data_IF_608559874820
#
_entry.id   IF_608559874820
#
_cell.length_a   1.000
_cell.length_b   1.000
_cell.length_c   1.000
_cell.angle_alpha   90.00
_cell.angle_beta   90.00
_cell.angle_gamma   90.00
#
_symmetry.space_group_name_H-M   'P 1'
#
loop_
_entity.id
_entity.type
_entity.pdbx_description
1 polymer ?
#
# COMPACT_ATOMS: atom_id res chain seq x y z
N UNK A 1 12.45 0.42 -14.78
CA UNK A 1 11.92 1.31 -13.65
C UNK A 1 12.37 2.42 -13.69
N UNK A 2 13.89 2.73 -14.23
CA UNK A 2 14.68 4.25 -14.23
C UNK A 2 13.43 4.57 -15.13
N UNK A 3 13.15 4.30 -16.39
CA UNK A 3 12.92 4.76 -17.60
C UNK A 3 11.22 4.88 -16.88
N UNK A 4 10.68 4.51 -16.50
CA UNK A 4 9.22 4.22 -15.84
C UNK A 4 8.87 5.33 -15.25
N UNK A 5 9.93 5.36 -14.07
CA UNK A 5 9.71 6.61 -13.15
C UNK A 5 10.16 8.01 -13.77
N UNK A 6 10.68 7.98 -15.20
CA UNK A 6 11.38 9.44 -15.63
C UNK A 6 9.22 10.21 -16.33
N UNK A 7 8.42 9.22 -16.62
CA UNK A 7 6.96 9.21 -17.36
C UNK A 7 6.66 10.27 -15.89
N UNK A 8 6.41 9.60 -14.64
CA UNK A 8 5.24 10.42 -13.93
C UNK A 8 6.57 11.70 -13.25
N UNK A 9 8.00 11.42 -13.27
CA UNK A 9 8.44 12.48 -13.10
C UNK A 9 8.42 14.05 -14.10
N UNK A 10 8.16 13.49 -15.10
CA UNK A 10 7.99 14.45 -16.36
C UNK A 10 6.67 14.94 -15.97
N UNK A 11 5.31 14.53 -15.78
CA UNK A 11 4.52 14.31 -15.60
C UNK A 11 4.05 15.40 -14.78
N UNK A 12 4.61 15.07 -13.18
CA UNK A 12 4.04 15.99 -12.15
C UNK A 12 4.89 17.63 -12.36
N UNK A 13 5.92 17.53 -13.03
CA UNK A 13 6.68 19.25 -13.21
C UNK A 13 5.77 20.35 -14.56
N UNK A 14 5.12 19.22 -15.68
CA UNK A 14 4.36 19.90 -16.66
C UNK A 14 2.92 19.91 -16.55
N UNK A 15 2.71 19.01 -16.61
CA UNK A 15 0.83 18.63 -16.48
C UNK A 15 0.41 18.44 -14.84
N UNK A 16 0.40 19.10 -14.09
CA UNK A 16 -0.40 19.25 -13.03
C UNK A 16 -1.44 19.51 -13.54
N UNK A 17 -2.22 19.80 -14.41
CA UNK A 17 -3.39 20.22 -14.41
C UNK A 17 -3.95 18.90 -15.10
N UNK A 18 -3.11 17.72 -15.71
CA UNK A 18 -3.64 16.57 -16.33
C UNK A 18 -3.62 15.15 -15.43
N UNK A 19 -2.68 15.39 -14.18
CA UNK A 19 -2.97 14.57 -13.05
C UNK A 19 -3.95 14.14 -12.36
N UNK A 20 -5.00 15.23 -12.25
CA UNK A 20 -6.65 15.29 -11.70
C UNK A 20 -7.12 13.77 -13.11
N UNK A 21 -7.15 14.54 -14.36
CA UNK A 21 -7.95 13.84 -15.22
C UNK A 21 -7.30 12.36 -15.54
N UNK A 22 -6.29 12.12 -15.42
CA UNK A 22 -5.29 10.95 -15.06
C UNK A 22 -5.87 9.97 -14.27
N UNK A 23 -5.87 10.71 -12.64
CA UNK A 23 -6.54 10.26 -12.11
C UNK A 23 -8.07 9.63 -12.08
N UNK A 24 -8.90 10.63 -12.49
CA UNK A 24 -10.15 10.46 -12.75
C UNK A 24 -10.51 9.34 -13.59
N UNK A 25 -9.53 9.31 -15.23
CA UNK A 25 -9.72 8.49 -15.83
C UNK A 25 -9.16 6.66 -15.11
N UNK A 26 -8.49 7.14 -14.38
CA UNK A 26 -8.12 5.53 -13.65
C UNK A 26 -8.93 5.44 -12.98
N UNK A 27 -9.59 6.01 -11.98
CA UNK A 27 -10.85 5.14 -10.78
C UNK A 27 -11.93 5.29 -11.97
N UNK A 28 -12.37 5.52 -12.96
CA UNK A 28 -12.94 4.66 -13.82
C UNK A 28 -12.91 3.84 -14.51
N UNK A 29 -11.74 3.76 -15.06
CA UNK A 29 -11.02 2.27 -15.73
C UNK A 29 -11.17 1.18 -14.65
N UNK A 30 -10.85 1.74 -13.48
CA UNK A 30 -10.36 0.55 -11.92
C UNK A 30 -11.61 -0.31 -12.26
N UNK A 31 -13.06 0.58 -12.09
CA UNK A 31 -14.38 0.21 -11.91
C UNK A 31 -14.75 -0.80 -13.00
N UNK A 32 -13.94 -0.10 -14.26
CA UNK A 32 -14.77 -0.83 -15.72
C UNK A 32 -14.25 -1.97 -15.72
N UNK A 33 -12.34 -2.00 -15.69
CA UNK A 33 -11.91 -3.25 -15.47
C UNK A 33 -11.90 -4.55 -14.48
N UNK A 34 -12.60 -4.08 -13.49
CA UNK A 34 -12.91 -4.98 -12.15
C UNK A 34 -14.57 -5.68 -12.95
N UNK A 35 -14.95 -4.56 -13.38
CA UNK A 35 -16.18 -5.48 -14.28
C UNK A 35 -15.88 -6.30 -15.24
N UNK A 36 -15.25 -5.56 -15.97
CA UNK A 36 -14.92 -6.39 -17.47
C UNK A 36 -13.96 -8.15 -17.19
N UNK A 37 -13.34 -7.98 -16.09
CA UNK A 37 -12.90 -9.16 -15.25
C UNK A 37 -13.34 -10.10 -14.97
N UNK A 38 -14.77 -9.36 -14.18
CA UNK A 38 -15.69 -10.17 -12.98
C UNK A 38 -16.45 -10.97 -13.95
N UNK A 39 -17.15 -10.24 -15.12
CA UNK A 39 -18.04 -10.65 -16.16
C UNK A 39 -17.21 -11.93 -17.28
N UNK A 40 -16.33 -11.61 -17.61
CA UNK A 40 -15.55 -12.19 -18.64
C UNK A 40 -14.96 -13.59 -17.70
N UNK A 41 -14.95 -13.35 -16.06
CA UNK A 41 -14.35 -15.45 -15.64
C UNK A 41 -15.68 -15.79 -15.65
N UNK A 42 -17.05 -15.07 -14.97
CA UNK A 42 -18.06 -15.82 -14.66
C UNK A 42 -19.17 -16.40 -15.75
N UNK A 43 -18.59 -15.49 -17.12
CA UNK A 43 -19.49 -15.77 -18.48
C UNK A 43 -18.41 -17.40 -19.18
N UNK A 44 -17.32 -17.19 -19.00
CA UNK A 44 -16.19 -17.92 -19.86
C UNK A 44 -16.08 -18.89 -19.05
N UNK A 45 -15.28 -19.06 -17.95
CA UNK A 45 -14.33 -19.83 -17.07
C UNK A 45 -15.75 -21.17 -16.61
N UNK A 46 -14.94 -21.93 -17.10
CA UNK A 46 -15.82 -23.07 -15.85
C UNK A 46 -15.31 -22.92 -14.74
N UNK A 47 -16.80 -22.87 -14.25
CA UNK A 47 -17.31 -22.87 -12.34
C UNK A 47 -16.84 -24.06 -11.71
N UNK A 48 -15.83 -24.08 -10.29
CA UNK A 48 -16.00 -25.21 -9.42
C UNK A 48 -17.14 -25.22 -8.70
N UNK A 49 -17.12 -26.32 -7.64
CA UNK A 49 -18.34 -26.18 -6.93
C UNK A 49 -18.10 -25.64 -5.91
N UNK A 50 -19.68 -25.45 -4.91
CA UNK A 50 -19.72 -24.59 -3.78
C UNK A 50 -18.76 -24.72 -3.08
N UNK A 51 -19.21 -26.24 -2.53
CA UNK A 51 -17.99 -27.09 -1.84
C UNK A 51 -16.63 -26.87 -2.02
N UNK A 52 -15.85 -27.13 -3.15
CA UNK A 52 -14.57 -26.63 -3.31
C UNK A 52 -14.29 -25.22 -2.99
N UNK A 53 -14.85 -24.32 -3.18
CA UNK A 53 -14.81 -23.14 -3.12
C UNK A 53 -14.76 -22.73 -1.41
N UNK A 54 -16.03 -23.20 -0.72
CA UNK A 54 -15.96 -23.01 0.81
C UNK A 54 -15.49 -23.89 1.65
N UNK A 55 -15.53 -25.00 1.60
CA UNK A 55 -15.05 -26.11 2.53
C UNK A 55 -13.39 -26.40 1.79
N UNK A 56 -13.05 -26.39 0.85
CA UNK A 56 -11.54 -27.23 0.32
C UNK A 56 -10.71 -25.81 0.99
N UNK A 57 -9.86 -26.19 1.79
CA UNK A 57 -8.17 -26.05 2.20
C UNK A 57 -7.06 -26.12 1.19
N UNK A 58 -6.59 -25.31 0.08
CA UNK A 58 -5.29 -25.98 -0.35
C UNK A 58 -4.25 -25.63 0.59
N UNK A 59 -3.82 -26.82 1.11
CA UNK A 59 -2.47 -26.35 2.03
C UNK A 59 -1.29 -26.77 0.93
N UNK A 60 -0.90 -28.01 0.59
CA UNK A 60 0.31 -28.98 -0.05
C UNK A 60 0.96 -28.23 -0.78
N UNK A 61 0.69 -26.88 -1.77
CA UNK A 61 1.30 -25.85 -2.50
C UNK A 61 2.53 -25.33 -1.70
N UNK A 62 2.12 -24.65 -0.73
CA UNK A 62 3.34 -23.92 0.29
C UNK A 62 4.54 -24.41 0.48
N UNK A 63 4.03 -25.64 0.77
CA UNK A 63 5.03 -26.50 1.50
C UNK A 63 4.98 -26.64 3.27
N UNK A 64 3.75 -25.77 3.74
CA UNK A 64 3.74 -25.92 5.24
C UNK A 64 2.36 -26.87 5.47
N UNK A 65 2.98 -27.67 6.58
CA UNK A 65 2.35 -28.89 6.65
C UNK A 65 1.20 -28.15 7.40
N UNK A 66 1.40 -27.73 8.68
CA UNK A 66 -0.38 -26.98 9.62
C UNK A 66 -0.86 -26.50 8.57
N UNK A 67 -2.31 -26.89 8.60
CA UNK A 67 -3.10 -26.04 7.77
C UNK A 67 -3.04 -24.57 8.01
N UNK A 68 -3.18 -24.22 9.57
CA UNK A 68 -3.84 -22.57 10.24
C UNK A 68 -2.28 -22.09 9.57
N UNK A 69 -0.99 -22.08 8.94
CA UNK A 69 0.06 -21.81 9.01
C UNK A 69 -0.38 -21.61 7.29
N UNK A 70 -0.65 -22.36 6.86
CA UNK A 70 -1.12 -22.11 5.14
C UNK A 70 -2.13 -20.94 5.15
N UNK A 71 -3.06 -21.37 5.78
CA UNK A 71 -4.50 -20.31 6.10
C UNK A 71 -3.90 -18.85 5.81
N UNK A 72 -2.85 -18.88 6.88
CA UNK A 72 -2.85 -17.11 7.96
C UNK A 72 -1.63 -16.94 6.65
N UNK A 73 -0.76 -17.58 6.21
CA UNK A 73 -0.05 -16.85 4.90
C UNK A 73 -1.04 -16.20 3.76
N UNK A 74 -1.69 -16.87 3.38
CA UNK A 74 -2.87 -16.55 2.61
C UNK A 74 -3.35 -15.64 2.57
N UNK A 75 -3.90 -15.17 3.82
CA UNK A 75 -5.12 -13.95 4.36
C UNK A 75 -3.79 -12.80 4.47
N UNK A 76 -2.31 -13.42 3.98
CA UNK A 76 -1.84 -11.72 3.88
C UNK A 76 -1.85 -11.02 2.38
N UNK A 77 -2.09 -12.56 1.46
CA UNK A 77 -2.09 -11.76 0.26
C UNK A 77 -3.76 -11.06 0.12
N UNK A 78 -4.39 -11.15 0.75
CA UNK A 78 -5.80 -10.35 0.72
C UNK A 78 -5.69 -8.76 1.33
N UNK A 79 -4.74 -8.97 2.47
CA UNK A 79 -4.74 -8.12 3.22
C UNK A 79 -3.83 -6.56 3.20
N UNK A 80 -2.66 -7.02 2.27
CA UNK A 80 -2.22 -5.80 1.23
C UNK A 80 -3.01 -4.97 0.34
N UNK A 81 -3.22 -5.83 -0.46
CA UNK A 81 -4.12 -4.75 -1.35
C UNK A 81 -4.98 -3.32 -0.96
N UNK A 82 -5.38 -3.22 0.42
CA UNK A 82 -6.10 -2.69 0.89
C UNK A 82 -5.56 -1.53 1.52
N UNK A 83 -3.99 -1.42 1.82
CA UNK A 83 -3.28 -0.46 2.25
C UNK A 83 -3.13 0.77 1.45
N UNK A 84 -2.29 1.94 1.65
CA UNK A 84 -2.18 3.03 1.43
C UNK A 84 -3.29 4.50 0.90
N UNK A 85 -4.56 3.54 1.62
CA UNK A 85 -5.49 4.59 2.12
C UNK A 85 -5.14 5.92 2.59
N UNK A 86 -4.25 6.14 3.37
CA UNK A 86 -3.90 7.49 3.77
C UNK A 86 -3.34 8.22 2.73
N UNK A 87 -3.17 7.76 1.60
CA UNK A 87 -2.00 9.10 0.60
C UNK A 87 -2.94 10.14 0.67
N UNK A 88 -4.17 10.03 0.25
CA UNK A 88 -4.75 11.24 0.45
C UNK A 88 -4.43 12.46 1.67
N UNK A 89 -4.48 12.03 3.07
CA UNK A 89 -3.65 12.71 3.77
C UNK A 89 -2.36 13.58 3.25
N UNK A 90 -1.72 12.96 2.93
CA UNK A 90 -0.64 14.04 2.00
C UNK A 90 -0.75 15.19 0.88
N UNK A 91 -1.79 14.89 0.40
CA UNK A 91 -2.15 15.61 -0.26
C UNK A 91 -3.62 16.49 -0.03
N UNK A 92 -3.72 16.37 1.63
CA UNK A 92 -4.83 17.49 2.61
C UNK A 92 -5.20 19.00 1.73
N UNK A 93 -4.04 19.57 1.59
CA UNK A 93 -3.88 21.04 1.02
C UNK A 93 -4.84 21.08 -0.10
N UNK A 94 -4.65 20.21 -0.87
CA UNK A 94 -5.55 19.75 -2.45
C UNK A 94 -6.93 19.81 -2.27
N UNK A 95 -7.48 19.07 -0.94
CA UNK A 95 -8.62 19.01 -0.85
C UNK A 95 -9.31 20.33 -0.21
N UNK A 96 -10.93 20.74 -1.13
CA UNK A 96 -11.20 21.43 -0.72
C UNK A 96 -12.60 20.61 0.70
N UNK A 97 -12.48 21.42 1.78
CA UNK A 97 -12.81 21.43 2.67
C UNK A 97 -12.61 19.67 3.27
N UNK A 98 -11.18 19.58 3.40
CA UNK A 98 -10.14 19.06 4.58
C UNK A 98 -10.89 18.05 5.22
N UNK A 99 -11.36 18.95 6.44
CA UNK A 99 -11.39 18.24 7.75
C UNK A 99 -13.07 17.14 7.49
N UNK A 100 -13.48 17.50 6.65
CA UNK A 100 -15.01 16.54 6.46
C UNK A 100 -14.95 15.53 5.09
N UNK A 101 -13.92 15.82 3.93
CA UNK A 101 -14.15 15.44 2.80
C UNK A 101 -13.49 14.15 2.93
N UNK A 102 -11.78 14.09 3.90
CA UNK A 102 -11.04 12.96 3.86
C UNK A 102 -10.71 12.47 4.11
N UNK A 103 -11.71 12.53 5.98
CA UNK A 103 -12.35 10.92 6.60
C UNK A 103 -13.38 10.39 5.81
N UNK A 104 -14.41 11.10 4.99
CA UNK A 104 -15.33 10.29 4.39
C UNK A 104 -15.23 9.86 2.99
N UNK A 105 -13.68 10.47 2.63
CA UNK A 105 -12.89 9.30 0.97
C UNK A 105 -12.24 8.16 1.52
N UNK A 106 -11.36 8.34 2.64
CA UNK A 106 -10.87 7.08 2.67
C UNK A 106 -11.55 5.62 3.26
N UNK A 107 -13.04 6.12 4.02
CA UNK A 107 -13.93 5.59 4.41
C UNK A 107 -14.89 4.69 3.20
N UNK A 108 -14.66 5.29 2.66
CA UNK A 108 -15.36 5.19 0.88
C UNK A 108 -15.04 4.56 0.38
N UNK A 109 -13.46 5.02 0.14
CA UNK A 109 -12.70 4.19 -0.90
C UNK A 109 -12.50 2.56 -0.46
N UNK A 110 -12.01 2.56 0.73
CA UNK A 110 -12.02 1.29 1.59
C UNK A 110 -13.09 0.01 1.58
N UNK A 111 -14.00 0.96 1.83
CA UNK A 111 -15.30 0.05 1.69
C UNK A 111 -15.32 -0.54 0.26
N UNK A 112 -15.61 0.59 -0.76
CA UNK A 112 -16.01 -0.10 -2.13
C UNK A 112 -14.63 -0.62 -3.04
N UNK A 113 -13.48 -0.71 -2.32
CA UNK A 113 -12.51 -1.62 -2.93
C UNK A 113 -12.67 -3.05 -1.88
N UNK A 114 -12.86 -3.14 -0.78
CA UNK A 114 -12.59 -4.60 -0.07
C UNK A 114 -14.43 -5.04 -0.34
N UNK A 115 -15.27 -4.22 -0.74
CA UNK A 115 -16.68 -5.24 -1.76
C UNK A 115 -15.95 -5.40 -2.95
N UNK A 116 -15.24 -4.98 -3.76
CA UNK A 116 -14.64 -5.11 -5.03
C UNK A 116 -13.50 -6.22 -4.76
N UNK A 117 -12.86 -6.36 -4.13
CA UNK A 117 -11.96 -7.69 -3.11
C UNK A 117 -12.76 -8.66 -3.20
N UNK A 118 -13.52 -8.71 -2.08
CA UNK A 118 -14.52 -9.54 -1.82
C UNK A 118 -15.16 -10.27 -3.20
N UNK A 119 -16.14 -9.64 -4.23
CA UNK A 119 -17.04 -10.22 -5.26
C UNK A 119 -15.49 -10.89 -6.00
N UNK A 120 -14.12 -9.85 -6.29
CA UNK A 120 -13.17 -10.99 -7.48
C UNK A 120 -12.56 -12.01 -6.88
N UNK A 121 -12.24 -11.92 -5.32
CA UNK A 121 -11.65 -13.02 -5.34
C UNK A 121 -12.79 -14.02 -4.81
N UNK A 122 -13.71 -13.87 -4.41
CA UNK A 122 -14.89 -15.41 -4.51
C UNK A 122 -14.91 -15.52 -6.01
N UNK A 123 -15.56 -14.71 -6.84
CA UNK A 123 -15.42 -15.11 -8.85
C UNK A 123 -13.72 -15.73 -8.68
N UNK A 124 -12.63 -15.12 -8.44
CA UNK A 124 -11.48 -16.23 -9.12
C UNK A 124 -11.59 -17.67 -8.62
N UNK A 125 -11.92 -17.52 -6.92
CA UNK A 125 -11.77 -19.24 -6.13
C UNK A 125 -12.98 -19.95 -7.05
N UNK A 126 -14.11 -19.53 -7.69
CA UNK A 126 -14.80 -20.36 -8.79
C UNK A 126 -14.27 -20.51 -9.97
N UNK A 127 -13.14 -20.09 -10.48
CA UNK A 127 -12.57 -19.81 -11.77
C UNK A 127 -11.81 -20.09 -12.13
N UNK A 128 -10.84 -20.54 -10.77
CA UNK A 128 -9.21 -20.96 -11.25
C UNK A 128 -8.99 -22.09 -12.34
N UNK A 129 -10.04 -22.96 -12.14
CA UNK A 129 -9.48 -23.61 -13.33
C UNK A 129 -8.81 -24.87 -12.82
N UNK A 130 -7.37 -25.07 -13.66
CA UNK A 130 -6.67 -26.42 -13.07
C UNK A 130 -5.63 -25.37 -11.91
N UNK A 131 -5.64 -25.94 -11.10
CA UNK A 131 -5.02 -25.25 -10.01
C UNK A 131 -3.03 -25.99 -10.39
N UNK A 132 -2.87 -26.55 -10.29
CA UNK A 132 -1.28 -27.10 -10.98
C UNK A 132 -0.92 -25.97 -11.94
N UNK A 133 -1.44 -25.78 -13.04
CA UNK A 133 -1.06 -24.55 -14.14
C UNK A 133 -1.09 -23.43 -13.37
N UNK A 134 -1.70 -22.94 -12.50
CA UNK A 134 -1.66 -21.70 -12.08
C UNK A 134 -0.70 -21.95 -11.15
N UNK A 135 -0.05 -22.82 -10.16
CA UNK A 135 0.21 -22.45 -9.10
C UNK A 135 1.83 -22.47 -9.56
N UNK A 136 2.06 -23.57 -10.85
CA UNK A 136 3.15 -23.16 -12.04
C UNK A 136 3.39 -22.00 -12.75
N UNK A 137 2.39 -20.77 -13.06
CA UNK A 137 2.74 -19.97 -13.71
C UNK A 137 3.05 -18.91 -12.86
N UNK A 138 4.71 -18.09 -13.54
CA UNK A 138 4.92 -16.90 -13.10
C UNK A 138 3.75 -16.02 -12.30
N UNK A 139 3.11 -16.05 -12.77
CA UNK A 139 2.18 -14.78 -13.14
C UNK A 139 0.35 -15.53 -12.71
N UNK A 140 0.00 -16.23 -11.77
CA UNK A 140 -1.30 -17.00 -11.52
C UNK A 140 -2.55 -16.57 -12.10
N UNK A 141 -2.85 -15.24 -12.45
CA UNK A 141 -3.70 -14.51 -12.69
C UNK A 141 -3.91 -14.38 -14.28
N UNK A 142 -3.27 -14.78 -14.87
CA UNK A 142 -2.27 -14.50 -16.38
C UNK A 142 -3.35 -16.21 -16.93
N UNK A 143 -2.75 -16.83 -16.25
CA UNK A 143 -2.80 -18.21 -16.57
C UNK A 143 -4.35 -18.44 -16.46
N UNK A 144 -5.66 -18.43 -15.08
CA UNK A 144 -6.36 -18.27 -15.10
C UNK A 144 -7.56 -17.39 -16.26
N UNK A 145 -7.25 -16.21 -16.60
CA UNK A 145 -7.91 -15.60 -17.58
C UNK A 145 -7.48 -16.24 -18.63
N UNK A 146 -6.54 -16.76 -19.15
CA UNK A 146 -6.03 -18.02 -20.57
C UNK A 146 -6.98 -19.16 -20.68
N UNK A 147 -7.14 -19.87 -19.43
CA UNK A 147 -8.07 -20.60 -18.54
C UNK A 147 -9.07 -20.80 -19.32
N UNK A 148 -9.98 -19.38 -18.71
CA UNK A 148 -10.72 -19.05 -19.37
C UNK A 148 -11.04 -18.46 -20.90
N UNK A 149 -10.18 -17.58 -20.99
CA UNK A 149 -10.86 -17.05 -22.33
C UNK A 149 -10.10 -18.26 -23.50
N UNK A 150 -9.48 -19.28 -23.73
CA UNK A 150 -8.73 -19.76 -24.76
C UNK A 150 -8.41 -18.92 -25.61
N UNK A 151 -7.84 -17.79 -25.24
CA UNK A 151 -7.37 -16.67 -26.23
C UNK A 151 -6.03 -15.15 -25.44
N UNK A 152 -4.90 -15.80 -26.23
CA UNK A 152 -3.98 -14.70 -25.97
C UNK A 152 -4.36 -13.61 -26.51
N UNK A 153 -5.20 -13.05 -27.38
CA UNK A 153 -5.16 -11.56 -27.37
C UNK A 153 -5.90 -10.72 -26.50
N UNK A 154 -7.20 -12.20 -26.05
CA UNK A 154 -8.39 -11.68 -25.03
C UNK A 154 -7.67 -11.50 -23.37
N UNK A 155 -6.73 -12.68 -23.23
CA UNK A 155 -5.62 -12.40 -22.04
C UNK A 155 -4.92 -10.82 -22.02
N UNK A 156 -4.22 -10.95 -23.14
CA UNK A 156 -3.11 -9.87 -23.46
C UNK A 156 -4.17 -8.42 -23.07
N UNK A 157 -5.14 -8.69 -23.22
CA UNK A 157 -6.09 -6.71 -22.89
C UNK A 157 -6.51 -7.14 -21.27
N UNK A 158 -6.77 -8.39 -20.64
CA UNK A 158 -6.63 -7.69 -19.34
C UNK A 158 -5.09 -7.58 -18.53
N UNK A 159 -4.12 -8.17 -19.40
CA UNK A 159 -2.56 -7.89 -19.09
C UNK A 159 -2.66 -6.46 -18.91
N UNK A 160 -2.88 -5.91 -20.49
CA UNK A 160 -2.80 -4.30 -20.28
C UNK A 160 -3.64 -3.40 -19.36
N UNK A 161 -4.94 -3.93 -19.12
CA UNK A 161 -5.69 -3.51 -17.94
C UNK A 161 -5.04 -3.14 -16.84
N UNK A 162 -4.33 -4.59 -16.34
CA UNK A 162 -3.78 -4.85 -14.82
C UNK A 162 -2.72 -3.31 -15.13
N UNK A 163 -1.34 -3.80 -15.75
CA UNK A 163 -1.01 -2.62 -15.94
C UNK A 163 -0.78 -1.28 -16.13
N UNK A 164 -2.16 -0.65 -16.80
CA UNK A 164 -2.74 0.29 -17.38
C UNK A 164 -2.66 1.25 -15.71
N UNK A 165 -3.59 0.49 -15.03
CA UNK A 165 -4.01 0.61 -13.26
C UNK A 165 -2.97 0.90 -12.57
N UNK A 166 -1.93 0.07 -12.71
CA UNK A 166 -0.90 0.30 -12.08
C UNK A 166 0.34 1.47 -12.00
N UNK A 167 0.20 1.20 -13.45
CA UNK A 167 1.21 2.70 -14.33
C UNK A 167 0.46 4.19 -14.01
N UNK A 168 -1.22 4.22 -13.62
CA UNK A 168 -1.72 5.64 -13.36
C UNK A 168 -1.18 5.69 -11.65
N UNK A 169 -1.55 4.47 -10.86
CA UNK A 169 -1.16 4.26 -9.33
C UNK A 169 0.29 5.11 -8.89
N UNK A 170 1.01 4.12 -9.92
CA UNK A 170 2.53 4.75 -9.73
C UNK A 170 2.61 6.63 -9.38
N UNK A 171 1.50 6.87 -10.17
CA UNK A 171 2.13 8.88 -10.69
C UNK A 171 1.13 9.03 -8.93
N UNK A 172 0.43 8.50 -8.35
CA UNK A 172 -0.29 9.10 -7.33
C UNK A 172 1.33 8.97 -6.11
N UNK A 173 1.42 7.62 -5.96
CA UNK A 173 2.36 7.31 -5.15
C UNK A 173 3.80 8.00 -5.18
N UNK A 174 4.01 8.16 -6.37
CA UNK A 174 5.15 9.07 -6.83
C UNK A 174 4.89 10.53 -5.94
N UNK A 175 3.77 11.33 -6.39
CA UNK A 175 3.22 12.59 -6.02
C UNK A 175 2.81 12.45 -4.28
N UNK A 176 2.53 11.24 -3.90
CA UNK A 176 2.41 11.19 -2.09
C UNK A 176 3.47 11.35 -1.58
N UNK A 177 4.68 10.14 -2.05
CA UNK A 177 5.61 10.42 -1.41
C UNK A 177 6.62 11.85 -1.40
N UNK A 178 6.39 12.91 -2.68
CA UNK A 178 7.16 14.11 -3.20
C UNK A 178 7.16 14.63 -1.57
N UNK A 179 5.28 14.37 -1.72
CA UNK A 179 4.67 15.35 -0.20
C UNK A 179 5.31 15.24 1.09
N UNK A 180 5.34 14.07 1.15
CA UNK A 180 5.70 13.36 2.27
C UNK A 180 7.72 14.01 2.70
N UNK A 181 8.03 13.88 2.12
CA UNK A 181 9.89 14.39 1.97
C UNK A 181 9.55 15.74 2.49
N UNK A 182 8.85 16.21 1.35
CA UNK A 182 9.00 18.09 1.69
C UNK A 182 8.16 18.17 3.10
N UNK A 183 7.43 17.27 3.46
CA UNK A 183 6.53 18.44 4.79
C UNK A 183 7.14 17.65 6.12
N UNK A 184 8.07 16.73 5.72
CA UNK A 184 8.65 16.17 6.90
C UNK A 184 10.13 16.86 6.88
N UNK A 185 11.12 17.52 5.33
CA UNK A 185 11.50 18.45 5.61
C UNK A 185 11.24 19.76 5.76
N UNK A 186 10.57 19.98 5.78
CA UNK A 186 9.78 21.48 6.93
C UNK A 186 10.25 21.91 7.77
N UNK A 187 9.37 20.81 8.41
CA UNK A 187 10.17 20.51 9.93
C UNK A 187 11.25 20.20 10.54
N UNK A 188 12.01 20.02 10.20
CA UNK A 188 13.04 19.74 9.62
C UNK A 188 13.63 18.33 9.94
N UNK A 189 12.85 17.52 9.48
CA UNK A 189 13.11 16.29 9.97
C UNK A 189 14.38 15.15 9.25
N UNK A 190 14.79 15.75 7.88
CA UNK A 190 15.43 15.21 7.21
C UNK A 190 16.91 16.13 6.92
N UNK A 191 17.94 15.41 6.99
CA UNK A 191 19.56 16.12 6.52
C UNK A 191 19.31 17.04 4.73
N UNK A 192 19.32 17.70 4.84
CA UNK A 192 19.74 18.91 4.06
C UNK A 192 18.04 19.27 3.78
N UNK A 193 17.24 19.29 5.00
CA UNK A 193 15.46 19.51 5.17
C UNK A 193 15.55 20.60 4.36
N UNK A 194 16.81 22.32 4.35
CA UNK A 194 16.54 23.48 3.96
C UNK A 194 16.09 23.38 2.36
N UNK A 195 16.35 22.52 1.58
CA UNK A 195 16.64 21.95 0.16
C UNK A 195 15.43 21.47 -0.37
N UNK A 196 14.95 20.40 0.43
CA UNK A 196 14.02 19.56 0.15
C UNK A 196 12.55 20.15 0.48
N UNK A 197 12.43 21.38 1.45
CA UNK A 197 11.60 22.02 1.82
C UNK A 197 10.74 23.20 0.97
N UNK A 198 11.92 23.42 -0.17
CA UNK A 198 11.64 24.01 -0.83
C UNK A 198 10.62 23.89 -2.53
N UNK A 199 9.35 24.44 -2.39
CA UNK A 199 8.38 24.65 -3.45
C UNK A 199 9.14 25.17 -4.58
N UNK A 200 8.55 25.11 -6.08
CA UNK A 200 9.26 25.47 -7.00
C UNK A 200 8.11 26.66 -7.10
N UNK A 201 8.60 27.94 -7.08
CA UNK A 201 8.00 28.72 -8.04
C UNK A 201 7.14 28.37 -9.00
N UNK A 202 7.67 28.57 -10.18
CA UNK A 202 6.51 28.01 -11.31
C UNK A 202 5.35 27.05 -11.09
N UNK A 203 6.45 25.84 -11.11
CA UNK A 203 5.67 24.59 -10.79
C UNK A 203 4.96 24.14 -9.80
N UNK A 204 5.10 25.22 -8.71
CA UNK A 204 4.07 24.41 -7.40
C UNK A 204 4.59 22.94 -6.64
N UNK A 205 4.90 22.48 -6.95
CA UNK A 205 5.21 21.39 -6.39
C UNK A 205 6.58 21.29 -5.81
N UNK A 206 7.42 20.46 -4.51
CA UNK A 206 8.40 20.25 -4.34
C UNK A 206 9.41 19.28 -4.93
N UNK A 207 10.14 20.04 -6.17
CA UNK A 207 10.95 19.56 -7.47
C UNK A 207 12.03 18.78 -6.56
N UNK A 208 12.77 19.42 -5.87
CA UNK A 208 13.85 18.75 -5.26
C UNK A 208 13.61 17.11 -4.13
N UNK A 209 12.50 17.42 -3.90
CA UNK A 209 11.58 15.71 -3.47
C UNK A 209 11.18 15.12 -4.00
N UNK A 210 10.44 15.40 -5.44
CA UNK A 210 10.59 14.26 -6.29
C UNK A 210 12.12 14.06 -6.82
N UNK A 211 12.70 14.99 -7.11
CA UNK A 211 14.05 14.27 -7.66
C UNK A 211 15.01 13.26 -6.49
N UNK A 212 14.49 13.37 -5.05
CA UNK A 212 15.04 12.30 -3.77
C UNK A 212 14.11 11.57 -3.87
N UNK A 213 13.27 11.34 -4.27
CA UNK A 213 12.10 10.29 -5.01
C UNK A 213 12.31 9.29 -5.99
N UNK A 214 12.93 10.13 -7.10
CA UNK A 214 13.04 9.43 -8.51
C UNK A 214 14.61 8.92 -7.79
N UNK A 215 15.61 9.30 -7.39
CA UNK A 215 17.04 8.85 -7.15
C UNK A 215 16.71 7.26 -6.02
N UNK A 216 15.89 7.72 -5.16
CA UNK A 216 15.69 6.49 -4.52
C UNK A 216 15.29 5.30 -5.06
N UNK A 217 14.37 5.60 -5.66
CA UNK A 217 13.29 4.57 -6.94
C UNK A 217 14.54 3.87 -7.57
N UNK A 218 15.36 4.19 -8.42
CA UNK A 218 16.37 4.23 -9.65
C UNK A 218 17.33 3.38 -9.03
N UNK A 219 17.96 3.61 -7.80
CA UNK A 219 18.94 3.27 -7.09
C UNK A 219 18.51 1.83 -6.00
N UNK A 220 17.17 1.84 -6.01
CA UNK A 220 16.32 0.69 -5.13
C UNK A 220 16.58 -0.71 -6.16
N UNK A 221 15.68 0.43 -7.90
CA UNK A 221 15.93 -0.90 -9.01
C UNK A 221 17.06 -1.03 -9.43
N UNK A 222 18.31 -0.58 -8.75
CA UNK A 222 19.57 -1.01 -9.63
C UNK A 222 20.03 -2.05 -8.72
N UNK A 223 19.77 -2.17 -7.67
CA UNK A 223 19.96 -3.47 -6.78
C UNK A 223 19.64 -4.58 -7.34
N UNK A 224 18.44 -4.78 -8.01
CA UNK A 224 17.96 -6.23 -8.26
C UNK A 224 19.10 -6.80 -9.74
N UNK A 225 19.56 -5.68 -10.12
CA UNK A 225 21.00 -6.06 -11.23
C UNK A 225 22.24 -7.07 -10.42
N UNK A 226 22.10 -6.32 -9.27
CA UNK A 226 23.73 -7.10 -8.62
C UNK A 226 22.71 -8.32 -7.43
N UNK A 227 21.51 -7.88 -7.15
CA UNK A 227 20.85 -9.27 -6.19
C UNK A 227 19.50 -9.28 -6.44
N UNK A 228 18.86 -10.05 -6.51
CA UNK A 228 17.28 -10.22 -6.95
C UNK A 228 16.89 -10.91 -5.23
N UNK A 229 17.76 -11.38 -4.31
CA UNK A 229 17.68 -11.54 -3.22
C UNK A 229 17.17 -10.42 -2.60
N UNK A 230 18.74 -9.37 -2.59
CA UNK A 230 18.55 -8.04 -1.64
C UNK A 230 17.13 -7.21 -2.01
N UNK A 231 16.99 -7.38 -3.43
CA UNK A 231 15.90 -6.41 -3.91
C UNK A 231 14.53 -7.09 -3.12
N UNK A 232 14.17 -8.26 -3.18
CA UNK A 232 12.96 -8.67 -2.84
C UNK A 232 12.83 -8.91 -1.02
N UNK A 233 14.21 -8.72 -0.55
CA UNK A 233 14.29 -8.98 0.94
C UNK A 233 13.92 -7.26 0.99
N UNK A 234 13.93 -6.62 0.28
CA UNK A 234 13.32 -4.48 0.33
C UNK A 234 12.00 -4.75 -0.06
N UNK A 235 11.52 -5.70 -1.21
CA UNK A 235 9.90 -5.38 -1.10
C UNK A 235 9.41 -5.82 -0.06
N UNK A 236 9.54 -6.65 0.83
CA UNK A 236 9.39 -7.76 1.94
C UNK A 236 8.65 -6.63 2.73
N UNK A 237 9.75 -5.94 3.17
CA UNK A 237 10.05 -4.93 4.21
C UNK A 237 8.36 -3.90 3.93
N UNK A 238 8.18 -3.80 2.58
CA UNK A 238 7.43 -2.18 2.88
C UNK A 238 5.89 -2.83 3.53
N UNK A 239 5.66 -4.12 2.92
CA UNK A 239 4.42 -4.64 4.03
C UNK A 239 4.50 -4.10 5.43
N UNK A 240 5.61 -4.86 5.82
CA UNK A 240 5.68 -4.32 7.32
C UNK A 240 5.96 -3.31 8.10
N UNK A 241 6.46 -1.95 7.23
CA UNK A 241 6.63 -0.91 7.57
C UNK A 241 5.24 0.12 7.64
N UNK A 242 4.64 -0.38 6.38
CA UNK A 242 3.44 0.24 6.36
C UNK A 242 2.76 0.07 7.15
N UNK A 243 2.57 -1.26 8.14
CA UNK A 243 1.65 -1.58 9.22
C UNK A 243 2.08 -1.22 10.38
N UNK A 244 3.31 -1.15 10.47
CA UNK A 244 3.74 -0.38 11.30
C UNK A 244 3.93 1.19 11.90
N UNK A 245 3.70 1.42 10.60
CA UNK A 245 3.59 2.96 10.34
C UNK A 245 2.14 3.52 10.99
N UNK A 246 0.92 2.66 10.51
CA UNK A 246 -0.02 2.84 11.11
C UNK A 246 -0.47 2.41 12.51
N UNK A 247 0.27 1.39 13.26
CA UNK A 247 0.16 0.78 14.31
C UNK A 247 0.40 1.67 15.62
N UNK A 248 1.24 2.87 15.50
CA UNK A 248 1.95 3.91 16.45
C UNK A 248 0.98 5.01 16.55
N UNK A 249 0.40 5.46 15.44
CA UNK A 249 -0.71 6.45 15.74
C UNK A 249 -2.00 6.12 15.93
N UNK A 250 -2.44 4.91 15.95
CA UNK A 250 -3.48 4.14 16.61
C UNK A 250 -3.04 4.10 17.66
N UNK A 251 -2.53 3.33 18.18
CA UNK A 251 -1.64 3.28 19.62
C UNK A 251 -1.13 4.12 20.71
N UNK A 252 -1.17 5.06 20.21
CA UNK A 252 -1.21 6.95 20.79
C UNK A 252 -2.17 7.35 20.85
N UNK A 253 -3.28 7.25 19.97
CA UNK A 253 -4.49 7.81 20.08
C UNK A 253 -5.31 7.09 20.87
N UNK A 254 -5.25 5.43 21.37
CA UNK A 254 -6.20 4.87 21.91
C UNK A 254 -5.45 4.84 23.66
N UNK A 255 -4.11 5.26 23.74
CA UNK A 255 -3.76 5.35 24.76
C UNK A 255 -3.94 6.34 25.35
N UNK A 256 -4.23 7.90 24.60
CA UNK A 256 -4.45 9.09 24.93
C UNK A 256 -5.85 9.36 25.03
N UNK A 257 -6.85 8.20 24.61
CA UNK A 257 -8.43 8.55 24.91
C UNK A 257 -8.23 6.87 26.29
N UNK A 258 -7.61 6.65 26.58
CA UNK A 258 -7.69 5.88 28.12
C UNK A 258 -7.08 6.29 29.46
N UNK A 259 -6.14 7.02 29.25
CA UNK A 259 -4.91 7.98 29.50
C UNK A 259 -6.34 8.55 30.84
N UNK A 260 -6.21 8.27 32.10
CA UNK A 260 -7.13 9.06 32.73
C UNK A 260 -6.15 10.41 32.99
N UNK A 261 -5.36 10.73 33.18
CA UNK A 261 -3.94 11.68 33.44
C UNK A 261 -4.14 12.45 31.80
N UNK A 262 -4.82 13.81 32.47
CA UNK A 262 -5.45 14.24 31.43
C UNK A 262 -4.56 15.11 30.42
N UNK A 263 -3.94 14.91 29.20
CA UNK A 263 -2.67 16.17 28.78
C UNK A 263 -4.16 16.88 27.66
N UNK A 264 -3.70 17.89 27.36
CA UNK A 264 -4.86 18.65 26.73
C UNK A 264 -5.95 18.03 26.06
N UNK A 265 -6.88 18.25 25.96
CA UNK A 265 -8.21 17.45 25.65
C UNK A 265 -8.00 17.34 23.93
N UNK A 266 -8.11 16.55 23.34
CA UNK A 266 -8.09 15.75 21.98
C UNK A 266 -8.59 17.00 21.00
N UNK A 267 -7.97 17.94 20.01
CA UNK A 267 -8.70 18.62 19.34
C UNK A 267 -9.24 17.70 18.76
N UNK A 268 -10.67 17.99 18.37
CA UNK A 268 -11.32 16.91 17.50
C UNK A 268 -11.81 17.31 16.28
N UNK A 269 -11.90 16.94 15.12
CA UNK A 269 -12.14 17.63 13.98
C UNK A 269 -13.78 17.50 14.02
N UNK A 270 -14.39 17.53 12.62
CA UNK A 270 -15.81 17.66 12.67
C UNK A 270 -16.52 16.47 12.55
N UNK A 271 -15.56 15.13 11.95
CA UNK A 271 -15.89 13.76 12.21
C UNK A 271 -15.16 12.75 13.09
N UNK A 272 -15.90 12.64 14.24
CA UNK A 272 -15.86 11.68 15.48
C UNK A 272 -16.93 10.68 15.75
N UNK A 273 -15.96 9.59 16.03
CA UNK A 273 -16.55 8.15 16.27
C UNK A 273 -17.22 7.81 17.93
N UNK A 274 -16.74 8.96 18.52
CA UNK A 274 -17.39 8.53 20.09
C UNK A 274 -16.28 7.86 21.02
N UNK A 275 -17.04 7.01 21.45
CA UNK A 275 -16.99 5.84 22.46
C UNK A 275 -16.53 4.80 21.30
N UNK A 276 -17.17 4.44 20.56
CA UNK A 276 -17.05 3.34 19.30
C UNK A 276 -15.60 3.55 18.90
N UNK A 277 -15.03 4.95 18.36
CA UNK A 277 -13.34 4.90 18.60
C UNK A 277 -12.63 4.50 19.08
N UNK A 278 -12.92 4.13 20.26
CA UNK A 278 -12.16 3.49 21.27
C UNK A 278 -11.75 2.20 21.00
N UNK A 279 -13.10 1.46 20.42
CA UNK A 279 -13.28 0.01 20.19
C UNK A 279 -12.49 -0.41 18.85
N UNK A 280 -13.07 0.80 17.66
CA UNK A 280 -12.17 0.50 16.66
C UNK A 280 -10.88 0.50 16.82
N UNK A 281 -10.26 1.29 17.56
CA UNK A 281 -8.93 1.52 17.52
C UNK A 281 -8.29 0.16 18.35
N UNK A 282 -8.77 -0.29 19.51
CA UNK A 282 -8.44 -1.38 19.86
C UNK A 282 -8.57 -2.44 18.60
N UNK A 283 -9.50 -2.80 17.89
CA UNK A 283 -9.93 -4.02 16.95
C UNK A 283 -8.68 -3.92 15.92
N UNK A 284 -8.26 -2.12 15.23
CA UNK A 284 -7.48 -2.45 14.64
C UNK A 284 -5.82 -2.76 15.04
N UNK A 285 -5.77 -2.51 16.09
CA UNK A 285 -4.36 -2.77 16.63
C UNK A 285 -4.51 -4.25 17.18
N UNK A 286 -5.18 -5.12 17.31
CA UNK A 286 -5.20 -6.51 17.17
C UNK A 286 -4.98 -7.17 16.13
N UNK A 287 -5.58 -6.48 14.93
CA UNK A 287 -5.73 -6.95 13.45
C UNK A 287 -4.04 -6.86 13.09
N UNK A 288 -3.69 -5.46 13.61
CA UNK A 288 -2.06 -5.53 13.05
C UNK A 288 -1.25 -6.35 13.40
N UNK A 289 -1.45 -6.71 14.81
CA UNK A 289 -0.76 -7.50 15.22
C UNK A 289 -1.20 -9.04 15.01
N UNK A 290 -2.34 -9.56 14.85
CA UNK A 290 -2.33 -10.67 14.00
C UNK A 290 -1.59 -10.93 13.08
N UNK A 291 -2.10 -9.71 11.80
CA UNK A 291 -1.32 -9.91 10.60
C UNK A 291 0.36 -9.43 10.42
N UNK A 292 0.94 -9.45 11.88
CA UNK A 292 2.63 -9.34 11.74
C UNK A 292 2.92 -10.54 12.16
N UNK A 293 1.78 -10.98 13.10
CA UNK A 293 2.54 -12.60 12.99
C UNK A 293 2.68 -13.22 11.75
N UNK A 294 1.70 -13.79 11.00
CA UNK A 294 1.67 -14.18 9.60
C UNK A 294 2.93 -13.35 8.53
N UNK A 295 2.63 -12.10 8.97
CA UNK A 295 3.65 -11.23 7.48
C UNK A 295 5.49 -11.74 7.51
N UNK A 296 5.81 -12.12 8.73
CA UNK A 296 6.95 -12.39 9.70
C UNK A 296 7.10 -13.75 8.77
N UNK A 297 6.53 -14.95 8.15
CA UNK A 297 6.48 -15.97 7.98
C UNK A 297 7.18 -16.02 6.45
N UNK A 298 7.69 -16.79 5.98
CA UNK A 298 8.30 -17.37 4.51
C UNK A 298 6.78 -17.63 3.88
N UNK A 299 6.76 -17.56 2.81
CA UNK A 299 5.18 -17.84 1.97
C UNK A 299 5.36 -19.55 1.33
N UNK A 300 6.44 -19.72 1.01
CA UNK A 300 6.99 -21.24 0.14
C UNK A 300 7.99 -21.53 0.97
N UNK A 301 8.20 -23.10 1.53
CA UNK A 301 8.87 -23.85 1.82
C UNK A 301 9.03 -25.12 0.70
N UNK A 302 10.53 -25.36 0.71
CA UNK A 302 11.59 -25.10 1.20
C UNK A 302 12.43 -23.96 1.75
N UNK A 303 13.34 -23.56 2.43
CA UNK A 303 13.42 -21.81 2.61
C UNK A 303 14.55 -22.02 1.79
N UNK A 304 14.47 -21.37 0.61
CA UNK A 304 15.89 -20.97 -0.22
C UNK A 304 16.15 -19.36 0.22
N UNK A 305 17.17 -18.92 -0.61
CA UNK A 305 18.52 -17.29 -0.25
C UNK A 305 17.00 -16.45 -1.24
N UNK A 306 16.22 -17.06 -1.30
CA UNK A 306 15.35 -16.23 -2.62
C UNK A 306 13.70 -16.07 -2.17
N UNK A 307 13.53 -16.69 -1.58
CA UNK A 307 11.70 -17.29 -1.04
C UNK A 307 11.98 -17.15 0.65
N UNK A 308 13.11 -17.28 1.12
CA UNK A 308 13.10 -16.28 2.80
C UNK A 308 13.12 -15.17 2.85
N UNK A 309 12.07 -14.46 3.81
CA UNK A 309 11.58 -13.47 4.32
C UNK A 309 12.33 -12.65 5.44
N UNK A 310 13.02 -11.52 4.37
CA UNK A 310 14.30 -10.59 5.02
C UNK A 310 13.41 -9.33 6.14
N UNK A 311 11.72 -9.13 5.61
CA UNK A 311 11.24 -8.08 6.39
C UNK A 311 11.94 -7.68 7.73
N UNK A 312 11.92 -8.63 8.55
CA UNK A 312 12.25 -8.70 10.28
C UNK A 312 13.47 -8.17 10.17
N UNK A 313 14.29 -8.97 10.09
CA UNK A 313 15.90 -7.93 10.28
C UNK A 313 16.09 -6.75 9.67
N UNK A 314 15.60 -6.71 8.66
CA UNK A 314 15.79 -5.41 8.11
C UNK A 314 15.05 -4.04 8.59
N UNK A 315 13.47 -4.42 9.22
CA UNK A 315 12.98 -3.43 9.64
C UNK A 315 13.68 -3.05 11.39
N UNK A 316 14.14 -4.02 11.68
CA UNK A 316 15.14 -3.97 12.92
C UNK A 316 16.69 -3.23 12.38
N UNK A 317 17.41 -2.96 11.36
CA UNK A 317 18.39 -2.39 10.69
C UNK A 317 18.02 -0.92 10.99
N UNK A 318 16.70 -0.49 10.18
CA UNK A 318 16.03 0.28 9.79
C UNK A 318 15.72 1.25 10.99
N UNK A 319 15.18 0.77 11.78
CA UNK A 319 14.64 1.18 13.45
C UNK A 319 15.85 2.02 14.08
N UNK A 320 17.32 0.40 14.18
CA UNK A 320 18.19 1.13 14.86
C UNK A 320 19.04 2.39 13.97
N UNK A 321 19.03 2.12 12.93
CA UNK A 321 19.29 3.42 12.20
C UNK A 321 18.91 4.93 11.86
N UNK A 322 17.11 4.77 12.37
CA UNK A 322 17.01 5.87 12.28
C UNK A 322 16.78 6.81 14.52
N UNK A 323 16.57 5.77 15.04
CA UNK A 323 17.28 5.55 16.34
C UNK A 323 18.51 6.35 16.91
N UNK A 324 19.40 5.99 16.32
CA UNK A 324 21.22 6.12 16.11
C UNK A 324 20.66 7.81 15.65
N UNK A 325 20.47 8.43 14.17
CA UNK A 325 20.17 9.14 13.99
C UNK A 325 19.58 10.21 14.38
N UNK A 326 18.63 10.18 15.10
CA UNK A 326 17.26 10.88 16.43
C UNK A 326 18.59 11.03 17.21
N UNK A 327 19.24 10.44 17.45
CA UNK A 327 20.52 10.57 19.20
C UNK A 327 21.60 11.19 18.54
N UNK A 328 22.14 11.34 17.30
CA UNK A 328 23.11 12.58 16.96
C UNK A 328 23.23 13.43 16.41
N UNK A 329 21.58 13.49 15.56
CA UNK A 329 21.37 14.45 14.77
C UNK A 329 19.63 15.00 14.87
N UNK A 330 19.18 14.43 15.26
CA UNK A 330 17.63 14.85 14.69
C UNK A 330 16.93 15.83 16.30
N UNK A 331 17.57 14.73 17.57
CA UNK A 331 16.97 16.09 18.57
C UNK A 331 17.39 17.24 18.66
N UNK A 332 18.34 17.72 18.27
CA UNK A 332 18.80 19.09 18.15
C UNK A 332 17.85 20.40 16.67
N UNK A 333 17.23 19.42 16.21
CA UNK A 333 17.08 19.89 14.57
C UNK A 333 15.45 19.98 14.57
N UNK A 334 15.11 18.45 14.77
CA UNK A 334 13.59 18.41 14.45
C UNK A 334 13.25 19.34 16.08
N UNK A 335 11.65 19.83 15.36
CA UNK A 335 11.22 20.68 16.59
C UNK A 335 9.71 19.86 16.22
N UNK A 336 8.92 19.34 17.24
CA UNK A 336 7.35 19.04 17.03
C UNK A 336 6.90 20.02 16.69
N UNK A 337 5.98 19.80 15.50
CA UNK A 337 5.11 21.06 15.18
C UNK A 337 4.25 21.22 15.98
N UNK A 338 3.57 21.93 16.96
CA UNK A 338 2.58 22.78 17.71
C UNK A 338 1.96 23.15 16.55
N UNK A 339 0.69 22.69 16.79
CA UNK A 339 -0.28 23.26 16.54
C UNK A 339 -0.94 24.74 16.41
N UNK A 340 -0.83 25.61 15.50
CA UNK A 340 -0.79 27.10 15.58
C UNK A 340 -2.37 27.37 16.02
N UNK A 341 -2.41 28.02 17.15
CA UNK A 341 -3.51 27.90 17.70
C UNK A 341 -4.63 29.24 17.54
N UNK A 342 -4.04 29.89 16.16
CA UNK A 342 -5.28 30.37 15.89
C UNK A 342 -6.02 29.94 14.40
N UNK A 343 -5.72 28.77 14.45
CA UNK A 343 -6.40 27.63 13.52
C UNK A 343 -7.80 26.80 14.35
N UNK A 344 -7.70 27.00 15.79
CA UNK A 344 -9.17 26.70 16.49
C UNK A 344 -9.88 27.23 16.43
#
# INVERSE_FOLDING_TARGET
MCAATAVPFIGHLWLPRYINVLETAGAICHAGFFLAGVITLAVMAQTSSTEYVFRTLTKDVSGWENPTVAWGIGLITVTYPLCGFDSIIHMSDEVKQTRTRVPRSIIFSIVVDGVMQLIYMITVLFTTGDEERVSASPLPIIEVYYQATGSKAATNLFVFMLIYIIFVSFFNVFASVSRLIWAFSRDGGLPCSSTFAKVHPTFRVPVNALYLSALCVCILALINVGSSTAFNAIISLTALGLYLSYFLPILFLLWRRLSSTKPLPIPWGPFRLGTAGAFVNAGALCYILFTFIWMALPTILPLDRFNMNYAGPILGAVILGAALDWLWNEKRRFTVPVADQSLQ
#
